data_IF_569074913511
#
_entry.id   IF_569074913511
#
_cell.length_a   1.000
_cell.length_b   1.000
_cell.length_c   1.000
_cell.angle_alpha   90.00
_cell.angle_beta   90.00
_cell.angle_gamma   90.00
#
_symmetry.space_group_name_H-M   'P 1'
#
loop_
_entity.id
_entity.type
_entity.pdbx_description
1 polymer ?
#
# COMPACT_ATOMS: atom_id res chain seq x y z
N UNK A 1 1.79 4.47 -16.84
CA UNK A 1 1.39 3.26 -16.40
C UNK A 1 1.39 3.39 -14.82
N UNK A 2 0.72 2.96 -14.64
CA UNK A 2 -0.09 2.54 -13.02
C UNK A 2 1.39 1.70 -12.39
N UNK A 3 1.48 2.33 -10.96
CA UNK A 3 2.54 1.59 -10.07
C UNK A 3 4.08 2.03 -10.81
N UNK A 4 3.98 3.00 -11.59
CA UNK A 4 5.35 3.23 -12.01
C UNK A 4 6.07 4.29 -10.88
N UNK A 5 7.25 4.68 -11.17
CA UNK A 5 7.57 5.66 -10.85
C UNK A 5 7.18 7.17 -11.28
N UNK A 6 7.46 6.80 -13.12
CA UNK A 6 6.72 8.07 -13.47
C UNK A 6 5.54 8.69 -13.29
N UNK A 7 4.76 7.50 -12.58
CA UNK A 7 3.22 7.80 -12.45
C UNK A 7 3.20 8.68 -10.91
N UNK A 8 4.26 8.17 -10.18
CA UNK A 8 4.47 9.09 -8.74
C UNK A 8 4.83 10.52 -8.77
N UNK A 9 6.05 10.66 -9.88
CA UNK A 9 6.54 11.79 -10.30
C UNK A 9 5.57 13.05 -10.84
N UNK A 10 4.50 12.44 -11.87
CA UNK A 10 3.65 12.91 -12.40
C UNK A 10 2.51 13.79 -11.60
N UNK A 11 1.96 12.53 -10.72
CA UNK A 11 1.21 13.08 -9.51
C UNK A 11 2.23 14.24 -8.75
N UNK A 12 3.08 14.38 -7.82
CA UNK A 12 3.89 15.36 -7.30
C UNK A 12 3.75 16.18 -8.53
N UNK A 13 4.31 16.26 -9.60
CA UNK A 13 4.33 17.47 -10.70
C UNK A 13 3.41 18.56 -10.61
N UNK A 14 2.08 17.56 -10.73
CA UNK A 14 0.59 18.64 -10.58
C UNK A 14 0.14 18.83 -9.76
N UNK A 15 0.72 18.63 -8.47
CA UNK A 15 0.02 19.10 -7.09
C UNK A 15 -0.72 18.49 -6.39
N UNK A 16 -1.23 17.00 -6.37
CA UNK A 16 -1.74 15.81 -6.31
C UNK A 16 -1.49 15.88 -4.07
N UNK A 17 -2.70 15.96 -3.73
CA UNK A 17 -2.56 15.43 -1.74
C UNK A 17 -1.45 14.10 -2.29
N UNK A 18 -1.89 13.23 -2.33
CA UNK A 18 -1.40 12.12 -2.48
C UNK A 18 -1.39 11.37 -3.76
N UNK A 19 -0.38 10.06 -3.61
CA UNK A 19 0.00 9.12 -5.45
C UNK A 19 -0.05 7.62 -4.19
N UNK A 20 -1.42 7.16 -4.39
CA UNK A 20 -1.65 5.57 -4.31
C UNK A 20 -0.36 4.48 -4.89
N UNK A 21 -0.32 3.48 -4.06
CA UNK A 21 0.49 2.18 -4.87
C UNK A 21 0.35 1.20 -3.91
N UNK A 22 0.63 0.10 -5.36
CA UNK A 22 0.34 -1.56 -4.74
C UNK A 22 1.43 -2.01 -4.44
N UNK A 23 1.37 -2.69 -3.05
CA UNK A 23 2.36 -3.60 -2.33
C UNK A 23 2.46 -5.21 -1.90
N UNK A 24 3.36 -5.74 -2.61
CA UNK A 24 3.42 -6.96 -2.07
C UNK A 24 4.43 -7.83 -1.77
N UNK A 25 4.53 -8.43 -1.27
CA UNK A 25 5.89 -9.33 -0.67
C UNK A 25 6.25 -11.16 -1.33
N UNK A 26 7.01 -10.44 -2.12
CA UNK A 26 7.57 -12.10 -2.96
C UNK A 26 7.99 -12.90 -2.19
N UNK A 27 8.03 -14.57 -2.89
CA UNK A 27 8.56 -15.48 -2.76
C UNK A 27 10.14 -15.23 -1.61
N UNK A 28 11.07 -14.56 -1.56
CA UNK A 28 12.53 -14.15 -0.93
C UNK A 28 12.41 -13.16 -0.40
N UNK A 29 11.01 -12.43 0.38
CA UNK A 29 10.36 -11.17 0.96
C UNK A 29 10.86 -10.13 0.36
N UNK A 30 11.24 -9.68 -0.44
CA UNK A 30 11.41 -8.81 -1.08
C UNK A 30 10.20 -8.07 -1.48
N UNK A 31 10.02 -6.79 -1.09
CA UNK A 31 8.75 -5.62 -1.46
C UNK A 31 8.78 -4.96 -3.25
N UNK A 32 7.22 -5.03 -3.40
CA UNK A 32 7.05 -4.98 -4.81
C UNK A 32 5.97 -4.19 -4.90
N UNK A 33 6.41 -3.49 -6.20
CA UNK A 33 5.20 -2.90 -6.37
C UNK A 33 4.21 -2.96 -8.05
N UNK A 34 3.17 -3.16 -7.58
CA UNK A 34 2.26 -3.52 -8.46
C UNK A 34 0.72 -3.80 -7.93
N UNK A 35 0.11 -3.90 -8.91
CA UNK A 35 -1.71 -3.67 -8.39
C UNK A 35 -2.00 -5.23 -8.32
N UNK A 36 -2.02 -5.95 -9.82
CA UNK A 36 -2.32 -7.47 -9.71
C UNK A 36 -1.08 -8.38 -9.14
N UNK A 37 -2.15 -9.89 -9.04
CA UNK A 37 -1.62 -10.72 -7.81
C UNK A 37 -0.73 -11.44 -8.50
N UNK A 38 -0.76 -11.12 -9.93
CA UNK A 38 0.28 -11.57 -11.32
C UNK A 38 0.46 -10.54 -12.03
N UNK A 39 1.34 -10.46 -12.53
CA UNK A 39 2.00 -9.81 -13.84
C UNK A 39 2.63 -10.99 -15.26
N UNK A 40 2.54 -10.48 -16.17
CA UNK A 40 3.52 -11.17 -17.05
C UNK A 40 3.73 -12.74 -16.68
N UNK A 41 2.21 -13.43 -16.43
CA UNK A 41 2.33 -14.66 -15.78
C UNK A 41 3.05 -15.13 -14.55
N UNK A 42 3.96 -14.24 -14.02
CA UNK A 42 4.69 -14.08 -12.78
C UNK A 42 3.55 -13.80 -11.56
N UNK A 43 2.98 -14.71 -11.03
CA UNK A 43 2.64 -14.77 -9.49
C UNK A 43 3.53 -13.79 -8.43
N UNK A 44 3.02 -12.61 -7.96
CA UNK A 44 3.70 -11.62 -6.63
C UNK A 44 4.19 -12.37 -5.92
N UNK A 45 3.55 -13.12 -4.81
CA UNK A 45 4.09 -13.72 -3.54
C UNK A 45 4.83 -15.18 -4.05
N UNK A 46 4.78 -15.72 -5.11
CA UNK A 46 5.23 -16.76 -5.50
C UNK A 46 6.77 -16.74 -6.78
N UNK A 47 7.12 -15.28 -6.96
CA UNK A 47 8.16 -15.24 -7.81
C UNK A 47 9.18 -14.79 -7.24
N UNK A 48 10.65 -14.56 -7.55
CA UNK A 48 11.50 -14.23 -6.43
C UNK A 48 11.57 -12.66 -7.22
N UNK A 49 11.88 -11.72 -5.91
CA UNK A 49 11.59 -10.16 -6.35
C UNK A 49 12.33 -9.38 -7.47
N UNK A 50 13.89 -10.11 -7.76
CA UNK A 50 14.54 -9.88 -9.24
C UNK A 50 13.96 -10.45 -9.89
N UNK A 51 13.29 -11.53 -10.01
CA UNK A 51 12.44 -11.64 -11.50
C UNK A 51 11.04 -10.61 -11.90
N UNK A 52 10.57 -10.39 -10.50
CA UNK A 52 9.75 -9.21 -10.63
C UNK A 52 10.17 -8.20 -11.50
N UNK A 53 10.92 -7.86 -10.47
CA UNK A 53 12.12 -6.10 -11.15
C UNK A 53 12.45 -6.18 -12.17
N UNK A 54 12.67 -7.12 -12.98
CA UNK A 54 13.50 -7.14 -14.51
C UNK A 54 12.03 -7.14 -15.04
N UNK A 55 10.76 -7.32 -15.29
CA UNK A 55 9.42 -7.19 -15.50
C UNK A 55 9.30 -5.65 -16.31
N UNK A 56 9.28 -5.25 -17.53
CA UNK A 56 8.64 -4.21 -18.18
C UNK A 56 7.65 -3.95 -17.85
N UNK A 57 6.92 -2.67 -17.55
CA UNK A 57 5.65 -2.01 -17.74
C UNK A 57 5.59 -1.73 -18.85
N UNK A 58 4.18 -1.21 -19.02
CA UNK A 58 3.76 -0.31 -20.42
C UNK A 58 4.25 0.99 -21.00
N UNK A 59 4.77 1.41 -20.14
CA UNK A 59 5.35 2.56 -20.33
C UNK A 59 7.27 2.57 -20.42
N UNK A 60 7.67 1.04 -20.68
CA UNK A 60 8.98 0.59 -20.41
C UNK A 60 9.84 0.62 -19.32
N UNK A 61 9.30 1.50 -18.14
CA UNK A 61 9.98 1.26 -16.76
C UNK A 61 10.41 -0.13 -16.72
N UNK A 62 11.00 -0.34 -15.34
CA UNK A 62 10.93 -1.79 -14.62
C UNK A 62 10.16 -1.85 -13.82
N UNK A 63 9.32 -2.79 -13.38
CA UNK A 63 8.57 -3.28 -12.51
C UNK A 63 8.90 -2.74 -10.99
N UNK A 64 8.59 -1.79 -10.17
CA UNK A 64 9.61 -1.42 -9.27
C UNK A 64 9.36 -2.06 -7.94
N UNK A 65 10.89 -2.21 -7.47
CA UNK A 65 10.85 -2.45 -5.97
C UNK A 65 10.34 -1.46 -4.69
N UNK A 66 9.62 -1.55 -3.93
CA UNK A 66 9.81 -0.66 -2.96
C UNK A 66 10.66 0.36 -2.39
N UNK A 67 11.59 -0.14 -2.58
CA UNK A 67 12.77 0.59 -1.99
C UNK A 67 13.58 1.89 -2.82
N UNK A 68 13.06 1.33 -4.69
CA UNK A 68 13.04 1.94 -5.47
C UNK A 68 11.85 3.33 -6.10
N UNK A 69 10.75 2.90 -5.05
CA UNK A 69 9.87 3.63 -5.60
C UNK A 69 9.73 4.49 -3.96
N UNK A 70 9.84 4.22 -3.35
CA UNK A 70 10.30 4.97 -1.80
C UNK A 70 11.11 6.18 -1.98
N UNK A 71 12.19 5.87 -2.52
CA UNK A 71 13.76 6.46 -2.70
C UNK A 71 13.35 7.62 -3.76
N UNK A 72 12.76 7.37 -4.99
CA UNK A 72 11.79 8.41 -5.76
C UNK A 72 10.94 9.12 -4.78
N UNK A 73 10.09 8.81 -4.08
CA UNK A 73 9.05 9.26 -3.25
C UNK A 73 9.52 10.60 -2.51
N UNK A 74 10.91 10.08 -1.69
CA UNK A 74 11.73 11.37 -1.05
C UNK A 74 12.20 12.63 -1.35
N UNK A 75 12.05 12.84 -2.54
CA UNK A 75 11.95 14.09 -3.33
C UNK A 75 10.38 14.85 -3.84
N UNK A 76 9.40 14.12 -3.27
CA UNK A 76 8.08 14.65 -3.74
C UNK A 76 7.83 15.22 -2.34
N UNK A 77 6.68 16.23 -2.74
CA UNK A 77 5.59 16.82 -1.62
C UNK A 77 4.50 15.57 -1.38
N UNK A 78 3.91 14.78 -2.33
CA UNK A 78 2.77 14.23 -2.00
C UNK A 78 3.05 13.64 -1.13
N UNK A 79 1.48 13.09 -0.63
CA UNK A 79 1.60 11.60 0.60
C UNK A 79 1.94 10.47 -0.45
N UNK A 80 2.46 9.59 0.26
CA UNK A 80 2.26 8.54 -0.09
C UNK A 80 1.39 7.11 0.73
N UNK A 81 0.50 6.89 -0.07
CA UNK A 81 -0.58 6.34 0.34
C UNK A 81 -0.25 4.82 -0.31
N UNK A 82 0.17 3.69 0.78
CA UNK A 82 0.83 2.56 0.26
C UNK A 82 -0.71 1.44 0.37
N UNK A 83 -1.16 0.50 -0.24
CA UNK A 83 -1.83 -0.34 -0.29
C UNK A 83 -1.05 -1.47 -0.30
N UNK A 84 -0.82 -1.98 1.17
CA UNK A 84 -0.85 -3.80 0.92
C UNK A 84 -2.07 -4.43 0.60
N UNK A 85 -1.69 -5.42 -0.38
CA UNK A 85 -2.30 -6.47 -0.92
C UNK A 85 -2.83 -7.79 0.29
N UNK A 86 -3.94 -7.61 0.10
CA UNK A 86 -4.14 -9.28 0.56
C UNK A 86 -3.29 -10.29 0.32
N UNK A 87 -3.13 -11.29 1.69
CA UNK A 87 -1.65 -12.25 0.68
C UNK A 87 -2.13 -13.72 1.28
N UNK A 88 -1.83 -14.81 0.83
CA UNK A 88 -2.43 -16.07 0.52
C UNK A 88 -2.25 -16.60 2.24
N UNK A 89 -1.63 -15.80 3.40
CA UNK A 89 -1.81 -16.06 4.96
C UNK A 89 -1.11 -14.62 5.66
N UNK A 90 -2.03 -14.81 7.04
CA UNK A 90 -1.65 -13.54 8.05
C UNK A 90 -0.25 -13.65 8.29
N UNK A 91 1.08 -14.73 8.28
CA UNK A 91 2.42 -14.78 8.32
C UNK A 91 2.57 -13.80 7.17
N UNK A 92 2.83 -14.04 5.88
CA UNK A 92 3.22 -13.22 5.20
C UNK A 92 2.54 -11.90 4.84
N UNK A 93 1.50 -11.43 5.18
CA UNK A 93 0.85 -9.97 5.99
C UNK A 93 1.52 -9.14 7.08
N UNK A 94 1.66 -9.89 8.28
CA UNK A 94 2.42 -9.86 8.97
C UNK A 94 4.18 -9.05 8.75
N UNK A 95 4.94 -10.39 7.85
CA UNK A 95 5.64 -10.28 7.41
C UNK A 95 6.43 -9.24 6.08
N UNK A 96 5.20 -8.53 5.75
CA UNK A 96 4.99 -7.35 4.48
C UNK A 96 5.08 -6.08 5.17
N UNK A 97 3.86 -6.04 6.37
CA UNK A 97 3.92 -4.94 7.53
C UNK A 97 5.02 -4.91 7.71
N UNK A 98 5.53 -5.62 8.57
CA UNK A 98 7.44 -5.34 8.98
C UNK A 98 8.12 -4.93 8.27
N UNK A 99 8.87 -5.53 7.23
CA UNK A 99 9.20 -4.80 6.34
C UNK A 99 9.20 -3.41 5.73
N UNK A 100 7.86 -2.97 5.26
CA UNK A 100 7.38 -1.99 5.13
C UNK A 100 7.62 -1.11 6.27
N UNK A 101 7.61 -1.37 7.36
CA UNK A 101 7.45 -0.24 8.20
C UNK A 101 9.29 0.06 8.45
N UNK A 102 9.97 -1.14 8.36
CA UNK A 102 11.52 -1.15 8.85
C UNK A 102 12.11 -0.12 7.66
N UNK A 103 11.48 -0.22 6.33
CA UNK A 103 11.91 0.68 5.39
C UNK A 103 11.43 1.77 5.19
N UNK A 104 10.47 2.34 5.33
CA UNK A 104 9.55 3.63 5.50
C UNK A 104 10.38 4.25 6.80
N UNK A 105 11.24 3.55 7.78
CA UNK A 105 11.80 4.29 8.57
C UNK A 105 13.20 4.28 8.59
N UNK A 106 13.68 3.50 7.61
CA UNK A 106 15.02 3.72 7.01
C UNK A 106 15.25 5.19 6.30
N UNK A 107 14.36 4.87 5.73
CA UNK A 107 13.82 6.21 4.95
C UNK A 107 13.81 7.83 5.19
N UNK A 108 13.32 7.68 6.76
CA UNK A 108 12.40 8.83 7.03
C UNK A 108 10.88 9.05 6.45
N UNK A 109 10.69 8.22 5.89
CA UNK A 109 8.85 8.93 5.32
C UNK A 109 8.14 8.23 6.06
N UNK A 110 8.15 8.17 7.60
CA UNK A 110 7.44 8.20 8.05
C UNK A 110 5.57 9.07 8.32
N UNK A 111 6.26 10.51 8.27
CA UNK A 111 5.21 11.47 8.83
C UNK A 111 4.74 11.69 7.34
N UNK A 112 4.95 10.93 6.05
CA UNK A 112 4.50 11.16 4.95
C UNK A 112 3.61 9.72 4.14
N UNK A 113 3.35 8.73 5.46
CA UNK A 113 2.72 7.96 4.98
C UNK A 113 1.69 7.60 5.19
N UNK A 114 0.57 6.91 4.25
CA UNK A 114 -0.91 6.72 4.94
C UNK A 114 -0.89 4.97 4.43
N UNK A 115 -1.61 4.32 5.34
CA UNK A 115 -1.42 2.69 4.72
C UNK A 115 -2.75 2.32 4.24
N UNK A 116 -3.46 1.30 3.44
CA UNK A 116 -4.44 1.08 3.45
C UNK A 116 -4.75 -0.44 2.66
N UNK A 117 -5.68 -0.78 3.14
CA UNK A 117 -5.49 -2.23 2.93
C UNK A 117 -6.87 -3.11 2.84
N UNK A 118 -7.46 -4.27 2.09
CA UNK A 118 -8.56 -5.04 2.54
C UNK A 118 -8.37 -6.33 3.25
N UNK A 119 -7.11 -6.13 3.75
CA UNK A 119 -7.26 -7.34 5.11
C UNK A 119 -7.21 -6.65 6.23
N UNK A 120 -8.25 -7.26 7.17
CA UNK A 120 -8.19 -7.20 8.49
C UNK A 120 -7.41 -7.01 9.17
N UNK A 121 -6.64 -8.32 9.16
CA UNK A 121 -5.29 -8.92 9.68
C UNK A 121 -4.30 -7.69 9.56
N UNK A 122 -3.67 -7.29 8.06
CA UNK A 122 -2.80 -6.15 7.88
C UNK A 122 -3.27 -4.82 8.26
N UNK A 123 -4.36 -4.47 8.19
CA UNK A 123 -4.92 -3.46 8.88
C UNK A 123 -4.60 -3.43 10.71
N UNK A 124 -4.54 -4.43 11.28
CA UNK A 124 -4.80 -4.49 12.43
C UNK A 124 -2.94 -4.36 13.16
N UNK A 125 -2.17 -5.03 12.32
CA UNK A 125 -0.36 -5.14 12.51
C UNK A 125 -0.40 -3.97 11.49
N UNK A 126 -0.89 -2.69 10.96
CA UNK A 126 -0.40 -1.64 11.17
C UNK A 126 -0.52 -1.15 12.13
N UNK A 127 -1.44 -0.81 12.49
CA UNK A 127 -2.14 -0.28 13.87
C UNK A 127 -1.16 -0.20 15.03
N UNK A 128 -0.87 -2.19 14.97
CA UNK A 128 0.04 -2.07 15.79
C UNK A 128 1.20 -1.82 16.00
N UNK A 129 2.03 -1.94 14.90
CA UNK A 129 3.32 -1.56 14.49
C UNK A 129 3.86 -0.23 14.14
N UNK A 130 2.99 0.65 13.47
CA UNK A 130 3.30 1.95 12.86
C UNK A 130 3.36 2.67 14.21
N UNK A 131 4.15 4.06 14.08
CA UNK A 131 4.02 4.92 14.78
C UNK A 131 2.69 5.56 15.44
N UNK A 132 2.75 6.00 16.36
CA UNK A 132 1.30 6.30 16.90
C UNK A 132 0.84 7.43 16.67
N UNK A 133 -0.53 7.66 15.48
CA UNK A 133 -1.38 8.46 15.01
C UNK A 133 -0.89 8.16 13.66
N UNK A 134 -0.17 7.19 12.90
CA UNK A 134 0.16 6.80 11.56
C UNK A 134 -1.54 6.61 11.01
N UNK A 135 -1.81 7.63 9.41
CA UNK A 135 -3.33 7.34 8.95
C UNK A 135 -3.50 5.33 8.63
N UNK A 136 -4.21 4.73 8.92
CA UNK A 136 -4.16 3.37 8.86
C UNK A 136 -6.10 3.39 7.87
N UNK A 137 -6.13 2.77 7.14
CA UNK A 137 -7.51 3.39 6.78
C UNK A 137 -8.26 1.11 5.90
N UNK A 138 -9.19 1.42 6.13
CA UNK A 138 -9.53 -0.13 5.53
C UNK A 138 -10.66 -0.18 4.73
N UNK A 139 -10.39 -1.30 3.64
CA UNK A 139 -11.19 -0.73 2.44
C UNK A 139 -12.50 -1.52 2.14
N UNK A 140 -12.79 -3.17 2.89
CA UNK A 140 -13.17 -3.88 2.39
C UNK A 140 -14.60 -4.25 2.77
N UNK A 141 -14.84 -2.91 3.40
CA UNK A 141 -16.49 -2.36 3.50
C UNK A 141 -17.57 -3.12 4.50
N UNK A 142 -17.38 -4.13 5.36
CA UNK A 142 -17.70 -4.80 6.31
C UNK A 142 -17.83 -4.08 7.86
N UNK A 143 -17.14 -3.27 7.76
CA UNK A 143 -16.74 -2.71 9.54
C UNK A 143 -17.83 -1.27 9.51
N UNK A 144 -18.38 -0.80 10.24
CA UNK A 144 -18.78 0.04 10.84
C UNK A 144 -17.71 1.13 11.06
N UNK A 145 -18.08 2.82 11.03
CA UNK A 145 -17.19 3.89 11.37
C UNK A 145 -16.88 3.49 13.09
N UNK A 146 -18.01 3.30 13.54
CA UNK A 146 -17.59 2.76 14.89
C UNK A 146 -16.09 1.87 15.42
N UNK A 147 -16.98 1.05 14.88
CA UNK A 147 -15.30 -0.90 14.73
C UNK A 147 -14.18 -0.32 14.28
N UNK A 148 -14.25 0.65 13.50
CA UNK A 148 -12.65 0.62 12.57
C UNK A 148 -12.36 1.47 13.73
N UNK A 149 -12.97 2.83 14.59
CA UNK A 149 -12.48 3.54 15.17
C UNK A 149 -12.15 3.01 16.78
N UNK A 150 -12.81 1.77 17.11
CA UNK A 150 -12.22 1.08 18.49
C UNK A 150 -11.35 0.50 18.03
N UNK A 151 -11.19 -0.11 17.07
CA UNK A 151 -9.87 -0.68 16.22
C UNK A 151 -8.58 0.12 16.30
N UNK A 152 -8.72 1.85 16.45
CA UNK A 152 -7.73 2.35 15.81
C UNK A 152 -7.57 2.91 14.60
N UNK A 153 -8.14 2.54 13.62
CA UNK A 153 -8.30 3.04 12.01
C UNK A 153 -8.21 4.29 11.77
N UNK A 154 -7.80 4.95 11.27
CA UNK A 154 -7.82 6.42 11.09
C UNK A 154 -9.36 6.82 10.70
N UNK A 155 -10.00 5.72 9.21
CA UNK A 155 -11.06 5.87 8.76
C UNK A 155 -11.18 4.53 8.19
N UNK A 156 -12.46 4.87 7.56
CA UNK A 156 -12.55 3.81 5.74
C UNK A 156 -12.48 4.50 4.73
N UNK A 157 -12.02 3.65 3.85
CA UNK A 157 -12.25 4.19 2.41
C UNK A 157 -12.63 2.75 1.61
N UNK A 158 -13.98 2.88 1.58
CA UNK A 158 -15.12 2.45 0.98
C UNK A 158 -15.42 2.00 -0.30
N UNK A 159 -15.51 1.23 -0.90
CA UNK A 159 -16.37 1.79 -2.57
C UNK A 159 -17.41 2.13 -2.43
N UNK A 160 -18.03 2.96 -2.98
CA UNK A 160 -19.71 4.05 -3.60
C UNK A 160 -20.23 3.23 -2.97
N UNK A 161 -20.52 1.99 -3.39
CA UNK A 161 -21.46 1.07 -3.01
C UNK A 161 -22.02 0.51 -1.43
N UNK A 162 -20.67 0.64 -0.81
CA UNK A 162 -21.51 0.45 0.64
C UNK A 162 -21.43 1.96 1.12
N UNK A 163 -20.94 3.12 0.79
CA UNK A 163 -21.46 4.52 1.45
C UNK A 163 -22.94 4.27 1.00
N UNK A 164 -23.66 4.47 -0.26
CA UNK A 164 -24.49 4.17 -0.72
C UNK A 164 -25.64 3.62 0.04
N UNK A 165 -24.97 2.55 0.87
CA UNK A 165 -25.92 1.54 1.73
C UNK A 165 -25.97 2.07 3.37
N UNK A 166 -25.02 3.09 3.37
CA UNK A 166 -25.06 3.24 4.44
C UNK A 166 -24.71 4.41 4.77
N UNK A 167 -25.71 5.55 4.42
CA UNK A 167 -25.38 7.39 4.40
C UNK A 167 -24.89 7.91 5.74
N UNK A 168 -25.93 6.89 6.22
CA UNK A 168 -25.43 7.90 7.64
C UNK A 168 -23.88 7.58 8.37
N UNK A 169 -23.07 7.27 7.80
CA UNK A 169 -21.22 6.90 8.16
C UNK A 169 -20.76 7.83 7.39
N UNK A 170 -21.52 9.08 6.79
CA UNK A 170 -21.42 10.34 5.93
C UNK A 170 -21.62 11.34 7.31
N UNK A 171 -20.62 11.32 8.11
CA UNK A 171 -20.90 12.37 8.67
C UNK A 171 -20.10 13.62 9.17
#
# INVERSE_FOLDING_TARGET
SQNSISSLLKADSIGCYGSEFDVWIAKDNKLVVNHDPVYKMRPMEYSKGDALTGLKLSNGENLPSLEKYLEAGKNCNTRLILELKAHSNKKRETKAVQGILAMVKKMGLENRMEYITFSLHAMKEFIRLAPAGTPVFYLNGELSPKELKELGAAGLDYHMGVIKKHPEWIK
#
